data_IF_912427452222
#
_entry.id   IF_912427452222
#
_cell.length_a   1.000
_cell.length_b   1.000
_cell.length_c   1.000
_cell.angle_alpha   90.00
_cell.angle_beta   90.00
_cell.angle_gamma   90.00
#
_symmetry.space_group_name_H-M   'P 1'
#
loop_
_entity.id
_entity.type
_entity.pdbx_description
1 polymer ?
#
# COMPACT_ATOMS: atom_id res chain seq x y z
N UNK A 1 30.93 11.07 38.35
CA UNK A 1 31.08 9.52 37.73
C UNK A 1 29.57 8.79 38.57
N UNK A 2 28.49 8.95 38.20
CA UNK A 2 26.77 8.86 38.37
C UNK A 2 26.74 6.79 37.64
N UNK A 3 26.83 6.00 38.19
CA UNK A 3 26.25 5.24 37.55
C UNK A 3 25.26 4.90 37.20
N UNK A 4 24.57 5.03 36.12
CA UNK A 4 23.62 4.55 35.89
C UNK A 4 23.21 2.75 36.03
N UNK A 5 22.69 2.09 36.72
CA UNK A 5 22.64 0.65 36.57
C UNK A 5 21.07 0.44 35.72
N UNK A 6 21.25 0.22 34.27
CA UNK A 6 19.95 -0.46 33.19
C UNK A 6 19.82 -1.64 34.26
N UNK A 7 18.42 -1.30 34.88
CA UNK A 7 17.45 -2.55 34.75
C UNK A 7 16.20 -2.12 33.87
N UNK A 8 16.74 -3.05 32.54
CA UNK A 8 15.76 -2.85 31.64
C UNK A 8 15.23 -4.15 31.29
N UNK A 9 14.92 -5.35 31.66
CA UNK A 9 14.59 -6.77 30.89
C UNK A 9 13.16 -7.44 31.09
N UNK A 10 12.29 -7.92 30.48
CA UNK A 10 11.38 -8.44 30.65
C UNK A 10 9.71 -6.98 30.66
N UNK A 11 10.02 -6.25 32.21
CA UNK A 11 8.64 -5.61 32.25
C UNK A 11 8.28 -4.83 31.37
N UNK A 12 9.57 -3.58 30.57
CA UNK A 12 9.61 -3.00 29.49
C UNK A 12 8.55 -3.43 28.30
N UNK A 13 9.23 -4.91 28.24
CA UNK A 13 8.85 -5.78 26.43
C UNK A 13 7.31 -6.06 26.62
N UNK A 14 7.00 -6.20 28.13
CA UNK A 14 5.81 -6.78 28.37
C UNK A 14 5.06 -5.68 28.39
N UNK A 15 5.18 -4.31 28.38
CA UNK A 15 4.21 -3.43 28.60
C UNK A 15 4.16 -2.56 27.33
N UNK A 16 5.38 -2.74 26.36
CA UNK A 16 5.16 -2.79 24.99
C UNK A 16 4.45 -3.59 24.06
N UNK A 17 4.37 -4.68 24.66
CA UNK A 17 3.53 -6.02 23.99
C UNK A 17 1.92 -5.74 24.12
N UNK A 18 1.84 -5.44 25.06
CA UNK A 18 0.54 -5.43 25.93
C UNK A 18 -0.03 -3.76 24.90
N UNK A 19 0.86 -3.25 24.92
CA UNK A 19 -0.31 -1.95 24.62
C UNK A 19 0.09 -1.69 22.72
N UNK A 20 1.17 -2.50 22.19
CA UNK A 20 0.56 -2.59 20.61
C UNK A 20 0.15 -3.67 20.18
N UNK A 21 -0.69 -4.79 21.16
CA UNK A 21 -1.82 -5.28 20.87
C UNK A 21 -3.40 -4.59 21.15
N UNK A 22 -3.31 -3.80 22.31
CA UNK A 22 -4.52 -3.26 22.15
C UNK A 22 -4.30 -1.71 21.41
N UNK A 23 -3.38 -1.29 21.02
CA UNK A 23 -3.30 -0.11 19.71
C UNK A 23 -4.10 -0.84 18.52
N UNK A 24 -3.15 -2.60 18.28
CA UNK A 24 -4.20 -3.24 17.07
C UNK A 24 -5.67 -3.30 17.43
N UNK A 25 -6.00 -3.84 18.56
CA UNK A 25 -7.50 -4.22 18.91
C UNK A 25 -8.17 -2.51 18.19
N UNK A 26 -7.90 -1.70 19.23
CA UNK A 26 -8.25 -0.15 18.61
C UNK A 26 -8.60 -0.11 17.38
N UNK A 27 -7.20 -0.18 16.34
CA UNK A 27 -7.34 0.19 14.82
C UNK A 27 -8.14 -0.71 14.35
N UNK A 28 -8.48 -1.82 14.60
CA UNK A 28 -8.97 -3.03 13.92
C UNK A 28 -10.29 -3.02 14.54
N UNK A 29 -10.98 -2.72 15.48
CA UNK A 29 -12.04 -2.73 16.04
C UNK A 29 -12.94 -1.56 16.59
N UNK A 30 -11.92 -0.74 16.84
CA UNK A 30 -13.04 0.21 17.80
C UNK A 30 -12.85 2.00 16.89
N UNK A 31 -11.75 1.88 15.91
CA UNK A 31 -11.82 3.70 15.61
C UNK A 31 -12.81 3.80 14.67
N UNK A 32 -12.93 5.11 14.95
CA UNK A 32 -14.00 6.11 14.67
C UNK A 32 -14.52 6.01 13.22
N UNK A 33 -15.02 6.29 12.28
CA UNK A 33 -14.92 6.49 10.85
C UNK A 33 -14.33 7.97 11.09
N UNK A 34 -13.16 7.83 10.32
CA UNK A 34 -12.87 9.29 10.23
C UNK A 34 -12.51 9.85 8.54
N UNK A 35 -13.40 9.26 7.59
CA UNK A 35 -13.78 9.80 6.29
C UNK A 35 -14.18 11.39 6.42
N UNK A 36 -14.57 11.97 7.15
CA UNK A 36 -15.00 13.38 8.03
C UNK A 36 -13.31 13.95 7.62
N UNK A 37 -12.51 13.36 8.21
CA UNK A 37 -11.18 13.59 8.15
C UNK A 37 -10.45 14.15 7.12
N UNK A 38 -10.54 12.79 6.49
CA UNK A 38 -9.89 12.63 5.05
C UNK A 38 -10.65 13.61 4.05
N UNK A 39 -11.60 14.04 4.19
CA UNK A 39 -12.60 14.76 3.36
C UNK A 39 -12.36 16.08 3.76
N UNK A 40 -12.23 16.42 4.72
CA UNK A 40 -11.00 17.62 5.54
C UNK A 40 -9.49 18.00 4.94
N UNK A 41 -8.78 16.66 4.93
CA UNK A 41 -7.70 17.09 4.10
C UNK A 41 -7.47 17.38 2.79
N UNK A 42 -8.48 16.85 1.80
CA UNK A 42 -8.77 17.31 0.81
C UNK A 42 -9.45 18.42 0.66
N UNK A 43 -9.95 18.77 1.05
CA UNK A 43 -10.27 19.99 1.32
C UNK A 43 -9.39 21.09 1.23
N UNK A 44 -8.42 21.16 2.43
CA UNK A 44 -7.32 21.87 2.91
C UNK A 44 -6.46 22.01 1.43
N UNK A 45 -5.91 20.50 1.26
CA UNK A 45 -5.34 20.37 -0.15
C UNK A 45 -5.39 21.33 -1.56
N UNK A 46 -6.92 21.57 -1.70
CA UNK A 46 -7.50 22.07 -3.01
C UNK A 46 -7.56 23.76 -2.68
N UNK A 47 -7.67 24.39 -1.23
CA UNK A 47 -8.03 25.56 -0.70
C UNK A 47 -6.33 25.81 -0.82
N UNK A 48 -5.43 24.98 -0.58
CA UNK A 48 -3.71 25.65 -0.66
C UNK A 48 -3.08 25.49 -2.38
N UNK A 49 -3.85 25.10 -3.05
CA UNK A 49 -3.66 25.27 -4.46
C UNK A 49 -2.98 23.61 -4.94
N UNK A 50 -3.42 22.91 -4.55
CA UNK A 50 -2.60 21.71 -4.69
C UNK A 50 -3.25 21.42 -6.26
N UNK A 51 -3.20 20.43 -6.79
CA UNK A 51 -3.25 19.56 -8.00
C UNK A 51 -3.20 18.27 -7.40
N UNK A 52 -4.31 17.28 -7.58
CA UNK A 52 -4.33 15.79 -7.27
C UNK A 52 -3.99 15.18 -8.74
N UNK A 53 -3.24 14.20 -8.66
CA UNK A 53 -3.18 13.39 -10.12
C UNK A 53 -3.11 11.65 -9.12
N UNK A 54 -3.33 10.75 -10.12
CA UNK A 54 -2.75 9.34 -10.27
C UNK A 54 -1.34 9.21 -10.31
N UNK A 55 -1.00 8.41 -10.06
CA UNK A 55 0.37 7.98 -10.69
C UNK A 55 0.65 7.93 -11.78
N UNK A 56 -0.08 7.02 -12.68
CA UNK A 56 0.13 7.29 -13.91
C UNK A 56 0.31 8.54 -14.87
N UNK A 57 -1.06 9.51 -14.32
CA UNK A 57 -0.75 10.60 -14.46
C UNK A 57 0.31 11.49 -14.33
N UNK A 58 0.74 11.50 -13.26
CA UNK A 58 1.78 12.47 -12.89
C UNK A 58 3.19 11.79 -13.29
N UNK A 59 2.97 10.44 -14.18
CA UNK A 59 4.51 10.02 -14.32
C UNK A 59 4.34 10.72 -15.86
N UNK A 60 3.35 10.29 -16.43
CA UNK A 60 2.94 10.97 -17.60
C UNK A 60 3.64 12.43 -17.76
N UNK A 61 3.05 13.34 -16.90
CA UNK A 61 3.44 14.77 -16.89
C UNK A 61 4.91 15.00 -16.62
N UNK A 62 5.85 14.16 -15.88
CA UNK A 62 6.91 14.32 -15.70
C UNK A 62 7.61 14.01 -16.86
N UNK A 63 7.13 12.91 -17.73
CA UNK A 63 7.63 12.36 -18.94
C UNK A 63 7.66 13.61 -20.22
N UNK A 64 6.56 14.05 -20.43
CA UNK A 64 5.84 15.67 -21.19
C UNK A 64 6.79 16.55 -20.40
N UNK A 65 7.43 16.96 -19.39
CA UNK A 65 8.09 18.16 -18.86
C UNK A 65 7.18 19.54 -18.63
N UNK A 66 5.48 18.35 -18.71
CA UNK A 66 4.74 20.06 -18.27
C UNK A 66 4.53 20.24 -16.88
N UNK A 67 4.85 19.94 -15.83
CA UNK A 67 5.45 20.12 -14.30
C UNK A 67 6.20 20.97 -14.26
N UNK A 68 5.32 22.16 -14.03
CA UNK A 68 6.45 23.31 -13.28
C UNK A 68 7.35 23.42 -11.92
N UNK A 69 8.52 23.64 -11.88
CA UNK A 69 8.76 23.62 -10.23
C UNK A 69 8.05 23.92 -9.46
N UNK A 70 7.36 24.61 -8.93
CA UNK A 70 6.33 25.78 -8.63
C UNK A 70 5.26 25.17 -8.32
N UNK A 71 4.51 24.08 -9.10
CA UNK A 71 3.66 23.75 -9.51
C UNK A 71 3.35 22.77 -8.19
N UNK A 72 1.94 23.05 -7.26
CA UNK A 72 1.55 21.70 -5.86
C UNK A 72 1.01 20.83 -6.66
N UNK A 73 1.61 19.87 -6.10
CA UNK A 73 1.07 18.59 -6.65
C UNK A 73 0.84 17.46 -5.72
N UNK A 74 -0.19 16.75 -5.26
CA UNK A 74 -0.14 15.71 -4.49
C UNK A 74 -0.64 14.28 -5.56
N UNK A 75 0.51 13.37 -5.66
CA UNK A 75 -0.16 11.92 -5.80
C UNK A 75 -0.80 11.35 -4.75
N UNK A 76 -1.98 10.91 -5.20
CA UNK A 76 -2.61 10.13 -4.33
C UNK A 76 -2.61 8.95 -4.17
N UNK A 77 -2.46 8.19 -3.71
CA UNK A 77 -2.32 6.28 -3.63
C UNK A 77 -3.12 5.83 -2.94
N UNK A 78 -4.15 4.86 -2.77
CA UNK A 78 -4.86 3.79 -2.24
C UNK A 78 -4.56 2.32 -2.41
N UNK A 79 -4.08 1.77 -1.13
CA UNK A 79 -3.69 0.93 -1.13
C UNK A 79 -4.79 -0.39 -0.30
N UNK A 80 -5.85 -0.67 -1.48
CA UNK A 80 -7.37 -1.57 -1.05
C UNK A 80 -6.78 -2.77 -0.69
N UNK A 81 -6.10 -3.02 0.17
CA UNK A 81 -5.45 -4.09 1.55
C UNK A 81 -6.40 -5.48 1.76
N UNK A 82 -7.86 -4.78 2.08
CA UNK A 82 -9.06 -5.47 3.03
C UNK A 82 -10.20 -5.05 2.90
N UNK A 83 -10.85 -3.14 2.62
CA UNK A 83 -11.85 -2.81 2.84
C UNK A 83 -12.04 -2.05 1.37
N UNK A 84 -12.92 -2.79 0.32
CA UNK A 84 -13.38 -1.93 -1.06
C UNK A 84 -14.40 -1.27 -0.68
N UNK A 85 -14.89 -1.38 0.40
CA UNK A 85 -16.47 -0.41 0.99
C UNK A 85 -16.01 0.85 1.32
N UNK A 86 -15.01 1.14 2.21
CA UNK A 86 -14.33 1.99 2.50
C UNK A 86 -13.42 3.06 1.72
N UNK A 87 -12.72 2.13 0.52
CA UNK A 87 -12.27 2.34 -0.79
C UNK A 87 -13.37 3.40 -1.53
N UNK A 88 -14.57 2.69 -1.94
CA UNK A 88 -15.43 3.50 -2.60
C UNK A 88 -16.13 4.77 -1.72
N UNK A 89 -15.85 4.49 -0.52
CA UNK A 89 -16.73 6.06 0.45
C UNK A 89 -15.59 7.25 -0.19
N UNK A 90 -14.39 6.76 -0.43
CA UNK A 90 -13.21 8.01 -0.44
C UNK A 90 -13.20 8.36 -1.64
N UNK A 91 -13.22 7.16 -2.61
CA UNK A 91 -13.41 7.90 -4.22
C UNK A 91 -14.85 8.50 -4.51
N UNK A 92 -16.04 8.15 -4.12
CA UNK A 92 -17.03 9.04 -4.20
C UNK A 92 -16.67 10.48 -3.27
N UNK A 93 -15.83 10.56 -2.23
CA UNK A 93 -15.52 11.81 -1.85
C UNK A 93 -14.47 12.28 -2.64
N UNK A 94 -13.40 12.27 -3.30
CA UNK A 94 -12.21 12.33 -4.57
C UNK A 94 -13.32 12.61 -5.65
N UNK A 95 -14.23 11.99 -6.14
CA UNK A 95 -14.95 12.41 -7.22
C UNK A 95 -16.13 13.49 -7.32
N UNK A 96 -16.59 13.70 -6.10
CA UNK A 96 -17.49 14.92 -6.03
C UNK A 96 -16.42 16.13 -6.17
N UNK A 97 -15.13 15.91 -5.44
CA UNK A 97 -13.98 17.51 -5.66
C UNK A 97 -13.12 17.61 -7.12
N UNK A 98 -13.36 16.63 -7.96
CA UNK A 98 -12.53 16.35 -9.28
C UNK A 98 -11.35 15.81 -8.87
N UNK A 99 -10.76 15.16 -8.00
CA UNK A 99 -9.81 14.86 -7.50
C UNK A 99 -8.98 13.46 -8.22
N UNK A 100 -8.25 12.98 -8.84
CA UNK A 100 -7.59 12.14 -9.45
C UNK A 100 -6.56 11.80 -8.27
N UNK A 101 -6.90 10.06 -8.57
CA UNK A 101 -5.96 9.31 -7.62
C UNK A 101 -5.62 7.96 -7.99
N UNK A 102 -5.00 7.42 -7.26
CA UNK A 102 -4.85 6.02 -7.80
C UNK A 102 -5.32 4.80 -6.89
N UNK A 103 -5.67 3.77 -7.00
CA UNK A 103 -6.37 2.45 -6.49
C UNK A 103 -6.08 1.05 -6.76
N UNK A 104 -5.08 0.76 -6.19
CA UNK A 104 -4.52 -0.82 -5.95
C UNK A 104 -5.29 -1.54 -5.36
N UNK A 105 -5.32 -2.63 -6.17
CA UNK A 105 -6.44 -3.70 -5.69
C UNK A 105 -5.77 -4.65 -5.16
N UNK A 106 -5.61 -5.84 -4.10
CA UNK A 106 -5.18 -7.20 -3.71
C UNK A 106 -6.28 -8.13 -4.61
N UNK A 107 -6.02 -9.11 -4.97
CA UNK A 107 -6.36 -10.27 -5.62
C UNK A 107 -7.71 -10.63 -4.37
N UNK A 108 -7.43 -10.59 -3.15
CA UNK A 108 -8.34 -10.78 -2.01
C UNK A 108 -9.16 -9.94 -1.86
N UNK A 109 -9.39 -8.85 -1.96
CA UNK A 109 -10.38 -7.52 -2.14
C UNK A 109 -10.49 -7.11 -3.43
N UNK A 110 -10.39 -7.76 -4.87
CA UNK A 110 -10.96 -6.94 -6.17
C UNK A 110 -12.96 -6.99 -5.79
N UNK A 111 -12.98 -5.58 -6.44
CA UNK A 111 -14.13 -5.49 -6.58
C UNK A 111 -14.05 -4.46 -8.21
N UNK A 112 -14.18 -5.93 -9.18
CA UNK A 112 -14.59 -5.31 -10.25
C UNK A 112 -15.32 -4.29 -10.90
N UNK A 113 -16.47 -3.78 -10.58
CA UNK A 113 -17.67 -2.83 -10.92
C UNK A 113 -16.50 -1.64 -10.17
N UNK A 114 -16.00 -1.42 -9.12
CA UNK A 114 -15.76 -0.13 -8.29
C UNK A 114 -14.02 -0.16 -9.12
N UNK A 115 -13.49 -1.02 -9.80
CA UNK A 115 -12.31 -0.59 -10.39
C UNK A 115 -12.47 0.24 -11.46
N UNK A 116 -13.37 -0.73 -12.40
CA UNK A 116 -14.02 -0.11 -14.02
C UNK A 116 -14.55 1.33 -13.62
N UNK A 117 -15.52 1.39 -12.63
CA UNK A 117 -15.81 2.86 -12.49
C UNK A 117 -15.11 4.09 -11.74
N UNK A 118 -13.80 3.36 -11.27
CA UNK A 118 -12.82 4.42 -10.73
C UNK A 118 -11.80 4.72 -12.38
N UNK A 119 -11.98 3.77 -12.99
CA UNK A 119 -10.48 4.02 -14.35
C UNK A 119 -11.94 4.89 -14.99
N UNK A 120 -13.45 4.86 -15.31
CA UNK A 120 -13.85 5.78 -16.09
C UNK A 120 -13.98 7.36 -15.41
N UNK A 121 -13.90 7.34 -14.36
CA UNK A 121 -13.44 8.94 -13.52
C UNK A 121 -12.34 9.42 -14.04
N UNK A 122 -11.57 8.75 -14.88
CA UNK A 122 -10.38 9.24 -14.69
C UNK A 122 -8.95 8.96 -13.92
N UNK A 123 -9.63 8.66 -12.79
CA UNK A 123 -8.97 7.99 -11.60
C UNK A 123 -8.42 6.47 -12.13
N UNK A 124 -7.00 5.91 -11.82
CA UNK A 124 -6.36 4.69 -11.85
C UNK A 124 -6.86 3.80 -10.91
N UNK A 125 -7.43 2.40 -11.50
CA UNK A 125 -7.69 1.29 -10.61
C UNK A 125 -6.51 0.36 -11.43
N UNK A 126 -5.76 -0.34 -10.44
CA UNK A 126 -4.92 -1.23 -10.86
C UNK A 126 -4.47 -1.85 -9.41
N UNK A 127 -3.26 -3.28 -9.74
CA UNK A 127 -2.82 -4.18 -8.84
C UNK A 127 -2.14 -4.06 -7.78
N UNK A 128 -2.54 -4.41 -6.75
CA UNK A 128 -1.23 -4.50 -5.41
C UNK A 128 -0.95 -6.14 -5.19
N UNK A 129 0.08 -6.49 -5.94
CA UNK A 129 0.55 -7.46 -6.14
C UNK A 129 1.40 -7.95 -5.08
N UNK A 130 1.32 -9.69 -4.62
CA UNK A 130 1.92 -9.98 -3.27
C UNK A 130 2.37 -11.62 -3.99
N UNK A 131 2.34 -11.85 -4.98
CA UNK A 131 3.13 -12.97 -5.36
C UNK A 131 4.32 -13.72 -4.64
N UNK A 132 4.94 -13.04 -4.11
CA UNK A 132 6.38 -13.33 -3.89
C UNK A 132 6.21 -13.90 -2.21
N UNK A 133 5.51 -12.79 -1.58
CA UNK A 133 4.91 -13.45 0.05
C UNK A 133 4.08 -14.54 -0.20
N UNK A 134 2.57 -14.35 -0.93
CA UNK A 134 2.00 -15.71 -1.03
C UNK A 134 2.88 -16.97 -1.07
N UNK A 135 3.82 -16.94 -2.40
CA UNK A 135 4.11 -18.09 -2.59
C UNK A 135 5.41 -18.61 -1.55
N UNK A 136 5.81 -17.76 -0.47
CA UNK A 136 6.92 -17.64 0.18
C UNK A 136 6.20 -18.37 1.57
N UNK A 137 5.38 -17.92 1.87
CA UNK A 137 3.95 -18.49 2.87
C UNK A 137 3.49 -20.07 2.85
N UNK A 138 2.99 -20.08 1.26
CA UNK A 138 2.32 -21.54 1.05
C UNK A 138 3.89 -22.43 0.67
N UNK A 139 4.99 -22.47 0.84
CA UNK A 139 6.14 -23.09 0.40
C UNK A 139 6.97 -23.26 1.78
N UNK A 140 6.64 -22.44 3.10
CA UNK A 140 7.45 -21.83 4.03
C UNK A 140 8.96 -21.75 4.03
N UNK A 141 8.91 -20.62 2.80
CA UNK A 141 10.23 -20.43 2.84
C UNK A 141 11.11 -19.18 4.22
N UNK A 142 12.25 -19.69 3.88
CA UNK A 142 12.85 -18.85 5.53
C UNK A 142 13.95 -18.29 5.24
N UNK A 143 14.96 -18.21 3.88
CA UNK A 143 15.79 -18.01 3.66
C UNK A 143 15.48 -17.11 2.02
N UNK A 144 16.34 -16.13 2.16
CA UNK A 144 16.26 -14.72 0.97
C UNK A 144 16.60 -16.10 -0.34
N UNK A 145 17.51 -16.78 -0.45
CA UNK A 145 18.00 -17.78 -1.37
C UNK A 145 17.20 -18.63 -2.15
N UNK A 146 15.96 -19.11 -1.48
CA UNK A 146 14.74 -19.83 -1.86
C UNK A 146 13.76 -19.35 -2.50
N UNK A 147 13.51 -17.71 -2.32
CA UNK A 147 13.06 -16.82 -3.34
C UNK A 147 13.68 -16.55 -4.32
N UNK A 148 15.05 -16.47 -4.26
CA UNK A 148 15.88 -16.32 -5.53
C UNK A 148 15.77 -17.24 -6.69
N UNK A 149 15.98 -18.28 -6.03
CA UNK A 149 15.94 -20.03 -6.95
C UNK A 149 14.62 -19.88 -7.61
N UNK A 150 13.51 -19.50 -7.17
CA UNK A 150 11.93 -19.55 -7.81
C UNK A 150 11.57 -18.17 -8.38
N UNK A 151 12.72 -17.49 -8.61
CA UNK A 151 12.14 -16.19 -8.69
C UNK A 151 11.95 -16.21 -10.62
N UNK A 152 11.99 -16.68 -11.44
CA UNK A 152 11.33 -17.07 -13.09
C UNK A 152 9.94 -18.04 -12.76
N UNK A 153 9.69 -18.03 -11.73
CA UNK A 153 8.27 -19.04 -11.61
C UNK A 153 7.48 -17.85 -10.57
N UNK A 154 7.89 -16.59 -9.83
CA UNK A 154 7.37 -15.94 -9.41
C UNK A 154 7.06 -14.66 -10.69
N UNK A 155 7.62 -14.28 -11.51
CA UNK A 155 7.43 -13.77 -12.26
C UNK A 155 6.51 -13.90 -13.33
N UNK A 156 6.25 -16.03 -13.52
CA UNK A 156 5.24 -16.21 -14.10
C UNK A 156 3.77 -16.12 -13.09
N UNK A 157 4.01 -16.15 -12.69
CA UNK A 157 2.73 -16.13 -11.34
C UNK A 157 2.07 -14.77 -11.67
N UNK A 158 3.25 -13.57 -11.52
CA UNK A 158 2.50 -12.40 -11.91
C UNK A 158 1.98 -12.10 -12.93
N UNK A 159 2.96 -12.46 -13.94
CA UNK A 159 2.06 -12.81 -15.76
C UNK A 159 0.75 -13.08 -15.55
N UNK A 160 0.85 -14.46 -15.07
CA UNK A 160 -0.91 -14.99 -15.39
C UNK A 160 -1.63 -14.11 -14.54
N UNK A 161 -1.51 -13.49 -13.38
CA UNK A 161 -2.27 -12.80 -12.48
C UNK A 161 -2.99 -11.46 -13.04
N UNK A 162 -1.54 -10.43 -13.30
CA UNK A 162 -1.80 -9.54 -14.39
C UNK A 162 -2.85 -9.50 -15.46
N UNK A 163 -2.42 -10.55 -16.65
CA UNK A 163 -3.18 -11.26 -17.77
C UNK A 163 -4.83 -11.17 -17.11
N UNK A 164 -4.99 -12.37 -16.11
CA UNK A 164 -6.26 -12.60 -15.90
C UNK A 164 -7.42 -11.39 -14.98
N UNK A 165 -6.45 -10.05 -14.79
CA UNK A 165 -6.78 -9.54 -13.68
C UNK A 165 -7.18 -8.55 -15.17
N UNK A 166 -6.68 -8.18 -15.93
CA UNK A 166 -6.98 -7.65 -17.68
C UNK A 166 -8.04 -7.90 -17.91
N UNK A 167 -8.03 -9.05 -17.85
CA UNK A 167 -9.02 -9.63 -18.76
C UNK A 167 -10.47 -9.51 -18.22
N UNK A 168 -10.39 -10.19 -17.17
CA UNK A 168 -11.77 -9.71 -16.33
C UNK A 168 -12.31 -8.08 -15.86
N UNK A 169 -11.37 -7.73 -15.85
CA UNK A 169 -11.88 -6.11 -15.72
C UNK A 169 -11.52 -4.92 -17.14
N UNK A 170 -10.92 -5.32 -17.90
CA UNK A 170 -10.85 -4.41 -19.52
C UNK A 170 -9.83 -3.48 -18.98
N UNK A 171 -9.42 -3.24 -17.93
CA UNK A 171 -8.27 -2.20 -17.57
C UNK A 171 -7.25 -2.29 -18.24
N UNK A 172 -5.97 -1.33 -18.18
CA UNK A 172 -4.70 -1.72 -19.05
C UNK A 172 -3.66 -1.93 -17.33
N UNK A 173 -4.01 -1.46 -16.41
CA UNK A 173 -2.94 -1.65 -15.63
C UNK A 173 -1.79 -1.42 -15.76
N UNK A 174 -1.27 0.11 -16.21
CA UNK A 174 -0.14 0.36 -16.43
C UNK A 174 1.23 0.59 -15.44
N UNK A 175 0.40 1.01 -14.31
CA UNK A 175 1.46 0.94 -12.77
C UNK A 175 0.90 -0.22 -12.26
N UNK A 176 1.90 -0.38 -11.21
CA UNK A 176 0.92 -1.67 -10.32
C UNK A 176 2.15 -1.27 -8.95
N UNK A 177 1.37 -1.84 -7.55
CA UNK A 177 2.13 -1.63 -6.66
C UNK A 177 2.35 -2.80 -5.19
N UNK A 178 3.52 -2.62 -5.11
CA UNK A 178 3.91 -3.98 -3.74
C UNK A 178 3.26 -3.77 -2.90
N UNK A 179 2.76 -4.87 -2.18
CA UNK A 179 1.38 -5.13 -1.18
C UNK A 179 3.33 -5.42 -0.41
N UNK A 180 2.68 -4.52 0.82
CA UNK A 180 4.05 -5.05 1.98
C UNK A 180 3.78 -6.29 2.44
N UNK A 181 3.97 -7.18 3.05
CA UNK A 181 3.61 -8.22 3.71
C UNK A 181 4.97 -8.77 4.87
N UNK A 182 4.46 -9.50 6.20
CA UNK A 182 5.39 -10.00 7.40
C UNK A 182 6.42 -10.85 6.98
N UNK A 183 6.31 -11.50 5.69
CA UNK A 183 7.24 -12.34 5.23
C UNK A 183 8.25 -11.64 4.40
N UNK A 184 7.83 -10.53 3.58
CA UNK A 184 8.78 -9.92 2.84
C UNK A 184 9.89 -9.36 4.02
N UNK A 185 9.73 -8.56 5.23
CA UNK A 185 10.48 -8.39 6.28
C UNK A 185 10.70 -9.05 6.79
N UNK A 186 10.81 -10.87 6.94
CA UNK A 186 11.48 -12.05 7.49
C UNK A 186 12.44 -12.38 6.76
N UNK A 187 12.37 -12.28 5.24
CA UNK A 187 12.87 -12.69 4.31
C UNK A 187 14.21 -11.60 3.66
N UNK A 188 13.85 -9.81 4.08
CA UNK A 188 14.73 -9.27 3.78
C UNK A 188 14.64 -8.63 2.02
N UNK A 189 13.49 -9.01 1.57
CA UNK A 189 12.69 -9.13 -0.01
C UNK A 189 11.65 -8.37 0.09
N UNK A 190 11.00 -7.23 -0.98
CA UNK A 190 10.22 -7.16 -1.20
C UNK A 190 9.31 -7.40 -2.45
N UNK A 191 8.49 -7.70 -2.40
CA UNK A 191 7.68 -7.82 -3.45
C UNK A 191 7.86 -7.53 -5.16
N UNK A 192 8.75 -6.41 -4.81
CA UNK A 192 9.00 -5.75 -6.76
C UNK A 192 10.33 -6.01 -6.55
N UNK A 193 10.73 -6.57 -6.18
CA UNK A 193 12.02 -7.58 -6.58
C UNK A 193 11.62 -8.09 -8.02
N UNK A 194 10.48 -8.58 -7.76
CA UNK A 194 10.40 -9.39 -9.15
C UNK A 194 10.10 -8.80 -10.72
N UNK A 195 9.94 -7.03 -10.32
CA UNK A 195 9.44 -6.03 -11.10
C UNK A 195 11.22 -5.08 -11.27
N UNK A 196 12.03 -5.68 -10.88
CA UNK A 196 13.64 -5.19 -11.01
C UNK A 196 13.99 -5.44 -12.85
N UNK A 197 13.23 -6.60 -13.38
CA UNK A 197 13.35 -7.08 -14.85
C UNK A 197 13.11 -6.38 -15.77
N UNK A 198 13.44 -5.60 -16.51
CA UNK A 198 12.98 -4.91 -17.29
C UNK A 198 12.32 -5.73 -18.36
N UNK A 199 12.69 -6.35 -19.01
CA UNK A 199 12.21 -7.35 -20.25
C UNK A 199 10.81 -7.86 -19.66
N UNK A 200 10.66 -8.50 -18.55
CA UNK A 200 9.03 -8.84 -17.03
C UNK A 200 8.20 -7.32 -18.10
N UNK A 201 8.20 -6.15 -17.18
CA UNK A 201 7.85 -4.65 -17.77
C UNK A 201 7.50 -4.13 -18.94
N UNK A 202 8.37 -4.34 -20.08
CA UNK A 202 8.22 -4.21 -21.36
C UNK A 202 7.12 -5.32 -21.75
N UNK A 203 6.98 -6.80 -22.03
CA UNK A 203 6.36 -7.56 -22.09
C UNK A 203 5.12 -7.66 -21.73
N UNK A 204 5.05 -7.14 -20.08
CA UNK A 204 3.93 -6.86 -19.57
C UNK A 204 2.80 -5.43 -19.58
N UNK A 205 4.15 -4.46 -20.47
CA UNK A 205 3.26 -3.29 -20.42
C UNK A 205 3.13 -2.37 -18.99
N UNK A 206 4.05 -2.69 -17.90
CA UNK A 206 4.13 -2.39 -16.68
C UNK A 206 4.94 -0.99 -17.01
N UNK A 207 4.82 0.06 -16.95
CA UNK A 207 4.86 1.24 -16.91
C UNK A 207 6.05 1.98 -15.87
N UNK A 208 5.15 1.26 -14.95
CA UNK A 208 5.71 2.22 -13.09
C UNK A 208 5.48 1.02 -12.20
N UNK A 209 6.28 1.01 -11.39
CA UNK A 209 5.71 0.48 -10.41
C UNK A 209 5.96 1.20 -8.95
N UNK A 210 4.83 1.61 -8.21
CA UNK A 210 4.70 2.62 -7.48
C UNK A 210 5.62 2.91 -6.44
N UNK A 211 6.86 2.15 -6.33
CA UNK A 211 8.33 2.75 -5.56
C UNK A 211 9.75 3.17 -6.04
N UNK A 212 9.28 2.93 -7.49
CA UNK A 212 10.24 3.21 -8.41
C UNK A 212 11.12 4.09 -8.07
N UNK A 213 12.79 4.25 -8.39
CA UNK A 213 13.33 6.10 -7.81
C UNK A 213 13.29 6.37 -9.01
N UNK A 214 12.45 6.44 -10.32
CA UNK A 214 12.86 7.25 -11.41
C UNK A 214 11.69 8.13 -10.66
N UNK A 215 10.63 7.56 -10.34
CA UNK A 215 9.59 8.51 -10.09
C UNK A 215 9.83 9.10 -8.84
N UNK A 216 9.92 8.76 -7.64
CA UNK A 216 10.49 9.10 -6.55
C UNK A 216 11.53 9.56 -6.09
N UNK A 217 12.27 10.07 -6.76
CA UNK A 217 13.41 11.31 -6.48
C UNK A 217 12.27 12.68 -7.08
N UNK A 218 11.55 12.59 -7.54
CA UNK A 218 10.91 13.91 -7.68
C UNK A 218 9.30 13.98 -6.70
N UNK A 219 9.37 13.25 -5.58
CA UNK A 219 8.54 13.64 -4.59
C UNK A 219 9.68 13.78 -3.49
N UNK A 220 8.95 15.30 -3.07
CA UNK A 220 9.35 16.11 -2.22
C UNK A 220 8.87 15.67 -0.74
N UNK A 221 8.31 15.29 -0.52
CA UNK A 221 7.49 14.67 0.81
C UNK A 221 6.51 13.56 0.73
N UNK A 222 6.74 12.47 1.17
CA UNK A 222 6.17 10.98 1.55
C UNK A 222 5.35 10.87 2.56
N UNK A 223 3.69 11.29 2.31
CA UNK A 223 2.91 10.37 3.72
C UNK A 223 1.89 9.27 3.88
N UNK A 224 2.57 8.54 4.76
CA UNK A 224 1.74 7.09 4.64
C UNK A 224 0.99 7.16 5.74
N UNK A 225 -0.44 6.83 5.61
CA UNK A 225 -1.14 6.74 6.90
C UNK A 225 -0.84 5.22 7.66
N UNK A 226 -0.93 5.46 9.00
CA UNK A 226 -0.32 4.26 9.75
C UNK A 226 -1.75 3.42 10.93
N UNK A 227 -1.44 2.86 11.40
CA UNK A 227 -2.34 2.48 13.08
C UNK A 227 -1.93 3.50 13.74
N UNK A 228 -3.12 3.54 14.46
CA UNK A 228 -3.60 4.21 15.58
C UNK A 228 -1.97 3.88 16.65
N UNK A 229 -1.36 4.77 17.17
CA UNK A 229 -0.88 5.89 16.94
C UNK A 229 0.67 5.92 16.18
N UNK A 230 1.19 6.86 15.28
CA UNK A 230 0.51 8.42 15.15
C UNK A 230 -0.64 8.34 14.34
N UNK A 231 -1.32 7.28 13.28
CA UNK A 231 -2.12 7.63 12.22
C UNK A 231 -1.40 7.63 11.15
N UNK A 232 -0.20 8.59 11.39
CA UNK A 232 0.94 8.59 9.97
C UNK A 232 1.93 8.44 10.29
N UNK A 233 2.89 7.90 9.24
CA UNK A 233 3.99 7.81 9.11
C UNK A 233 4.78 8.66 8.22
N UNK A 234 6.39 8.83 7.87
CA UNK A 234 7.26 9.26 7.09
C UNK A 234 6.66 11.24 6.83
N UNK A 235 5.69 11.66 7.95
CA UNK A 235 5.23 12.88 7.92
C UNK A 235 3.44 12.56 8.10
N UNK A 236 3.19 13.98 8.39
CA UNK A 236 1.89 14.60 8.61
C UNK A 236 1.69 15.17 6.99
N UNK A 237 0.78 15.14 6.39
CA UNK A 237 0.20 15.67 5.12
C UNK A 237 0.00 17.26 5.31
N UNK A 238 -0.83 17.20 6.57
CA UNK A 238 -1.40 18.45 7.04
C UNK A 238 -0.28 19.54 6.93
N UNK A 239 0.56 19.47 7.71
CA UNK A 239 1.97 19.67 7.91
C UNK A 239 2.33 20.36 6.73
N UNK A 240 2.69 19.24 5.69
CA UNK A 240 2.86 19.18 4.62
C UNK A 240 2.82 20.58 3.51
N UNK A 241 1.08 20.01 3.52
CA UNK A 241 0.38 21.35 3.17
C UNK A 241 0.27 22.48 3.81
N UNK A 242 0.74 22.71 4.96
CA UNK A 242 0.75 23.81 5.34
C UNK A 242 2.44 24.49 5.15
N UNK A 243 3.44 24.08 5.09
CA UNK A 243 4.68 23.99 4.69
C UNK A 243 4.75 24.58 3.81
N UNK A 244 3.74 24.18 2.10
CA UNK A 244 3.67 24.76 1.14
C UNK A 244 4.41 23.55 -0.05
N UNK A 245 4.88 22.75 0.75
CA UNK A 245 5.24 21.74 -0.18
C UNK A 245 5.24 21.57 -1.54
N UNK A 246 5.92 21.34 -2.50
CA UNK A 246 5.50 21.26 -3.75
C UNK A 246 5.13 19.72 -4.58
N UNK A 247 5.55 18.83 -4.33
CA UNK A 247 5.31 17.53 -4.82
C UNK A 247 5.33 16.38 -3.78
N UNK A 248 4.22 16.15 -3.25
CA UNK A 248 3.33 15.47 -2.37
C UNK A 248 2.84 14.04 -2.63
N UNK A 249 3.87 13.15 -1.99
CA UNK A 249 2.99 11.39 -2.32
C UNK A 249 2.12 11.04 -1.27
N UNK A 250 1.11 10.96 -0.74
CA UNK A 250 0.17 10.69 0.09
C UNK A 250 0.04 8.91 -0.12
N UNK A 251 -0.18 8.09 0.63
CA UNK A 251 -0.26 6.67 0.92
C UNK A 251 -1.31 6.31 1.76
N UNK A 252 -2.51 5.91 1.70
CA UNK A 252 -3.91 5.65 2.40
C UNK A 252 -4.02 4.78 2.54
N UNK A 253 -4.23 3.36 3.35
CA UNK A 253 -5.05 2.47 3.23
C UNK A 253 -6.29 2.22 3.73
N UNK A 254 -7.53 2.25 3.27
CA UNK A 254 -8.99 2.40 3.38
C UNK A 254 -8.89 1.93 5.38
N UNK A 255 -8.68 1.16 5.37
CA UNK A 255 -8.92 0.06 6.67
C UNK A 255 -8.24 1.15 7.71
N UNK A 256 -7.55 1.69 7.44
CA UNK A 256 -7.31 3.13 8.71
C UNK A 256 -8.35 3.85 8.88
N UNK A 257 -8.93 4.06 8.23
CA UNK A 257 -10.09 4.88 8.21
C UNK A 257 -11.87 4.96 8.71
N UNK A 258 -11.94 3.84 8.77
CA UNK A 258 -12.96 2.73 9.44
C UNK A 258 -12.86 1.53 9.50
N UNK A 259 -13.40 1.39 10.69
CA UNK A 259 -13.49 0.12 11.52
C UNK A 259 -14.75 -1.19 10.85
N UNK A 260 -13.76 -1.58 9.63
CA UNK A 260 -15.17 -2.54 9.16
C UNK A 260 -15.35 -4.12 10.46
N UNK A 261 -15.56 -4.05 11.65
CA UNK A 261 -15.54 -5.01 12.17
C UNK A 261 -15.47 -6.30 11.83
N UNK A 262 -16.39 -6.88 11.04
CA UNK A 262 -16.73 -8.43 10.34
C UNK A 262 -15.52 -9.00 9.38
N UNK A 263 -14.65 -7.45 8.47
CA UNK A 263 -14.19 -7.60 7.65
C UNK A 263 -12.30 -8.08 8.43
N UNK A 264 -12.52 -7.31 9.50
CA UNK A 264 -11.27 -7.05 10.21
C UNK A 264 -10.93 -8.34 10.75
N UNK A 265 -12.23 -8.93 11.55
CA UNK A 265 -12.42 -9.98 12.04
C UNK A 265 -11.46 -11.33 11.31
N UNK A 266 -12.33 -11.39 10.02
CA UNK A 266 -12.17 -12.25 9.11
C UNK A 266 -11.12 -12.44 8.31
N UNK A 267 -10.10 -11.00 8.28
CA UNK A 267 -9.01 -11.11 8.13
C UNK A 267 -8.01 -11.55 8.78
N UNK A 268 -7.95 -10.81 10.06
CA UNK A 268 -7.23 -11.63 11.44
C UNK A 268 -7.29 -13.31 11.67
N UNK A 269 -8.47 -13.75 11.75
CA UNK A 269 -8.32 -15.22 11.79
C UNK A 269 -7.92 -15.70 10.05
N UNK A 270 -7.82 -15.38 9.19
CA UNK A 270 -6.79 -15.49 8.32
C UNK A 270 -5.33 -15.25 8.36
N UNK A 271 -5.16 -14.58 9.09
CA UNK A 271 -3.31 -14.01 9.32
C UNK A 271 -3.00 -15.14 10.01
N UNK A 272 -3.97 -15.53 11.39
CA UNK A 272 -3.65 -16.19 12.06
C UNK A 272 -3.17 -17.69 11.72
N UNK A 273 -4.06 -18.24 10.71
CA UNK A 273 -4.29 -19.96 9.99
C UNK A 273 -2.84 -19.91 8.61
N UNK A 274 -2.96 -18.60 8.20
CA UNK A 274 -1.36 -18.44 7.36
C UNK A 274 -0.35 -18.22 8.42
N UNK A 275 -0.09 -17.99 9.36
CA UNK A 275 1.10 -17.54 9.93
C UNK A 275 1.41 -18.78 10.50
N UNK A 276 0.18 -19.62 11.36
CA UNK A 276 0.50 -21.49 11.28
C UNK A 276 0.90 -22.06 10.46
N UNK A 277 -0.17 -21.99 9.18
CA UNK A 277 0.55 -23.11 8.28
C UNK A 277 1.76 -22.70 7.50
N UNK A 278 2.23 -21.22 7.46
CA UNK A 278 3.81 -21.14 7.59
C UNK A 278 4.71 -21.71 8.05
N UNK A 279 4.21 -21.58 9.57
CA UNK A 279 4.91 -22.15 10.51
C UNK A 279 5.60 -23.81 10.58
N UNK A 280 4.31 -24.66 10.33
CA UNK A 280 4.20 -25.80 10.12
C UNK A 280 4.86 -25.95 8.17
N UNK A 281 5.14 -25.37 7.49
CA UNK A 281 5.84 -26.20 6.44
C UNK A 281 7.24 -25.42 6.39
N UNK A 282 7.53 -23.87 7.57
CA UNK A 282 8.56 -23.81 7.40
C UNK A 282 9.81 -24.81 8.34
N UNK A 283 9.48 -25.66 9.86
CA UNK A 283 9.83 -26.88 10.39
C UNK A 283 9.72 -27.92 9.17
N UNK A 284 8.99 -28.44 8.09
CA UNK A 284 8.95 -29.51 7.56
C UNK A 284 10.53 -29.31 6.07
N UNK A 285 11.27 -28.22 6.20
CA UNK A 285 12.21 -27.86 5.71
C UNK A 285 13.53 -27.70 6.54
N UNK A 286 13.33 -28.02 7.85
CA UNK A 286 14.82 -27.54 8.77
C UNK A 286 14.95 -29.28 9.08
N UNK A 287 14.04 -30.24 8.84
CA UNK A 287 13.90 -31.17 9.40
C UNK A 287 14.75 -32.20 8.03
#
# INVERSE_FOLDING_TARGET
>A
MVFFHRNNGLGSKFICLSRSVSYRAYSDFLIPDRLGKYHALIGRAIDGGYQFHSLIEFWQHLQSETLSSEQKCIVLRHDVDADSKTARRMWELELRRGVQSSYYFRKSTLDIPLMQEIQASGCEASYHYEELATLARKKGFTRREQIEAVMPHLRELFRENLHSLREATGLPMLTVASHGDFINRKLGIPNHEMLKDDHLRRELNVVLEAYDSQLMQHVTTRCSDSRYPPFWSHGDPEDAIFRGEKRLYILIHPRQWHASVWLNLKDDTVRCWEGLSYWRAAHRHSQ
#
